data_IF_144268023842
#
_entry.id   IF_144268023842
#
_cell.length_a   1.000
_cell.length_b   1.000
_cell.length_c   1.000
_cell.angle_alpha   90.00
_cell.angle_beta   90.00
_cell.angle_gamma   90.00
#
_symmetry.space_group_name_H-M   'P 1'
#
loop_
_entity.id
_entity.type
_entity.pdbx_description
1 polymer ?
#
# COMPACT_ATOMS: atom_id res chain seq x y z
N UNK A 1 8.36 -5.97 18.10
CA UNK A 1 7.82 -6.51 18.21
C UNK A 1 6.62 -5.40 17.87
N UNK A 2 6.21 -4.35 18.52
CA UNK A 2 5.40 -3.53 17.93
C UNK A 2 5.67 -3.14 16.55
N UNK A 3 6.49 -2.56 16.22
CA UNK A 3 7.34 -1.83 14.67
C UNK A 3 6.52 -2.97 13.55
N UNK A 4 7.11 -4.38 14.27
CA UNK A 4 7.07 -5.55 13.27
C UNK A 4 5.57 -5.99 12.86
N UNK A 5 4.86 -6.04 14.26
CA UNK A 5 3.45 -6.07 14.09
C UNK A 5 2.67 -5.30 13.55
N UNK A 6 2.92 -3.77 13.31
CA UNK A 6 2.29 -2.54 12.72
C UNK A 6 2.57 -3.01 11.41
N UNK A 7 3.73 -3.16 11.15
CA UNK A 7 3.94 -3.26 9.76
C UNK A 7 2.82 -4.82 9.05
N UNK A 8 3.00 -6.05 9.70
CA UNK A 8 2.10 -6.95 9.29
C UNK A 8 0.67 -6.64 8.96
N UNK A 9 0.23 -5.80 9.88
CA UNK A 9 -1.06 -5.49 10.38
C UNK A 9 -1.11 -4.80 8.68
N UNK A 10 -0.32 -3.38 8.55
CA UNK A 10 -0.50 -2.59 7.25
C UNK A 10 -0.87 -3.50 6.29
N UNK A 11 0.07 -5.13 5.91
CA UNK A 11 0.23 -5.59 4.72
C UNK A 11 -0.75 -6.81 4.99
N UNK A 12 -1.96 -6.85 5.90
CA UNK A 12 -2.53 -8.20 5.94
C UNK A 12 -3.99 -7.16 5.93
N UNK A 13 -4.28 -6.12 6.75
CA UNK A 13 -5.80 -5.80 6.35
C UNK A 13 -5.52 -3.74 6.29
N UNK A 14 -4.25 -3.47 6.59
CA UNK A 14 -4.65 -1.58 6.61
C UNK A 14 -4.49 -1.56 4.71
N UNK A 15 -3.71 -2.13 3.46
CA UNK A 15 -3.79 -2.37 2.65
C UNK A 15 -5.02 -2.22 1.65
N UNK A 16 -5.92 -3.51 2.23
CA UNK A 16 -7.30 -3.58 2.36
C UNK A 16 -8.18 -2.72 2.53
N UNK A 17 -8.13 -2.21 3.73
CA UNK A 17 -9.03 -1.35 4.58
C UNK A 17 -8.77 0.24 3.49
N UNK A 18 -7.82 0.16 2.85
CA UNK A 18 -7.41 1.47 2.54
C UNK A 18 -8.17 1.59 1.13
N UNK A 19 -7.75 0.52 0.02
CA UNK A 19 -8.28 0.58 -0.78
C UNK A 19 -9.99 0.09 -1.38
N UNK A 20 -10.52 -0.36 -0.21
CA UNK A 20 -12.23 -0.42 0.44
C UNK A 20 -12.79 1.03 0.61
N UNK A 21 -12.25 1.69 1.73
CA UNK A 21 -12.48 3.10 1.78
C UNK A 21 -12.73 3.74 0.21
N UNK A 22 -11.38 3.77 -0.55
CA UNK A 22 -11.88 4.49 -2.03
C UNK A 22 -12.94 4.05 -3.09
N UNK A 23 -13.22 2.53 -2.90
CA UNK A 23 -14.07 1.86 -3.76
C UNK A 23 -15.37 2.18 -3.37
N UNK A 24 -16.74 2.05 -4.33
CA UNK A 24 -16.39 2.21 -5.59
C UNK A 24 -15.70 3.98 -6.39
N UNK A 25 -14.89 3.46 -6.92
CA UNK A 25 -14.60 5.44 -7.99
C UNK A 25 -15.30 4.96 -9.24
N UNK A 26 -16.31 6.25 -9.06
CA UNK A 26 -17.12 6.47 -10.27
C UNK A 26 -16.97 7.59 -10.97
N UNK A 27 -17.27 7.91 -12.48
CA UNK A 27 -17.04 8.63 -13.14
C UNK A 27 -18.14 9.73 -12.61
N UNK A 28 -18.36 11.09 -13.38
CA UNK A 28 -18.87 12.16 -12.75
C UNK A 28 -20.83 11.64 -13.86
N UNK A 29 -20.87 10.80 -14.44
CA UNK A 29 -22.44 10.70 -15.22
C UNK A 29 -22.53 9.00 -14.16
N UNK A 30 -21.86 8.57 -13.81
CA UNK A 30 -21.99 7.24 -12.48
C UNK A 30 -22.00 5.75 -13.67
N UNK A 31 -21.65 6.22 -15.12
CA UNK A 31 -21.76 5.14 -16.02
C UNK A 31 -20.48 4.24 -15.67
N UNK A 32 -19.42 4.64 -15.57
CA UNK A 32 -17.89 4.16 -15.13
C UNK A 32 -18.36 3.81 -13.32
N UNK A 33 -18.49 2.61 -13.29
CA UNK A 33 -17.75 2.07 -11.63
C UNK A 33 -16.14 1.02 -11.93
N UNK A 34 -15.34 1.63 -11.07
CA UNK A 34 -13.96 1.38 -10.74
C UNK A 34 -14.07 0.42 -9.02
N UNK A 35 -14.20 -0.89 -9.71
CA UNK A 35 -14.53 -1.75 -7.84
C UNK A 35 -12.77 -2.17 -7.57
N UNK A 36 -13.01 -2.16 -6.58
CA UNK A 36 -11.57 -3.06 -5.80
C UNK A 36 -11.83 -4.03 -5.52
N UNK A 37 -11.27 -5.55 -5.60
CA UNK A 37 -11.53 -6.78 -5.19
C UNK A 37 -10.57 -7.27 -4.45
N UNK A 38 -9.32 -7.43 -4.83
CA UNK A 38 -8.46 -7.93 -4.13
C UNK A 38 -6.80 -6.99 -3.90
N UNK A 39 -5.75 -7.60 -3.50
CA UNK A 39 -4.36 -7.12 -3.83
C UNK A 39 -3.65 -7.82 -3.81
N UNK A 40 -2.44 -8.44 -4.50
CA UNK A 40 -1.25 -9.29 -4.13
C UNK A 40 0.17 -9.15 -4.09
N UNK A 41 1.02 -9.55 -3.23
CA UNK A 41 1.92 -8.76 -2.98
C UNK A 41 2.92 -10.17 -3.90
N UNK A 42 3.82 -9.79 -4.70
CA UNK A 42 4.73 -10.77 -5.37
C UNK A 42 5.73 -11.07 -4.48
N UNK A 43 7.20 -11.86 -4.93
CA UNK A 43 8.02 -11.89 -4.61
C UNK A 43 8.77 -11.10 -4.46
N UNK A 44 9.88 -10.61 -3.45
CA UNK A 44 10.78 -9.83 -3.96
C UNK A 44 11.79 -10.26 -5.08
N UNK A 45 12.23 -8.95 -5.68
CA UNK A 45 13.49 -9.20 -6.83
C UNK A 45 14.25 -9.71 -6.52
N UNK A 46 15.08 -9.49 -5.74
CA UNK A 46 16.40 -9.54 -5.21
C UNK A 46 16.43 -9.73 -3.56
N UNK A 47 17.58 -10.72 -2.95
CA UNK A 47 17.65 -10.90 -1.71
C UNK A 47 17.74 -9.56 -1.14
N UNK A 48 18.34 -9.59 0.20
CA UNK A 48 18.27 -8.41 0.80
C UNK A 48 19.71 -8.26 0.51
N UNK A 49 20.80 -9.04 0.70
CA UNK A 49 22.20 -8.60 0.68
C UNK A 49 22.31 -8.31 -1.02
N UNK A 50 21.96 -8.95 -1.69
CA UNK A 50 21.79 -8.43 -3.54
C UNK A 50 21.40 -7.17 -3.68
N UNK A 51 20.13 -6.80 -2.54
CA UNK A 51 19.91 -5.56 -2.54
C UNK A 51 20.62 -4.20 -2.08
N UNK A 52 21.65 -4.93 -1.41
CA UNK A 52 22.64 -4.02 -0.67
C UNK A 52 23.68 -3.87 -1.78
N UNK A 53 24.28 -5.16 -2.14
CA UNK A 53 25.34 -4.50 -3.01
C UNK A 53 25.36 -4.07 -4.48
N UNK A 54 24.27 -4.11 -4.72
CA UNK A 54 23.82 -3.60 -6.06
C UNK A 54 23.12 -1.98 -6.44
N UNK A 55 23.05 -1.21 -5.13
CA UNK A 55 22.27 -0.34 -4.49
C UNK A 55 20.64 -0.11 -5.24
N UNK A 56 20.02 -1.46 -5.36
CA UNK A 56 18.66 -1.31 -5.22
C UNK A 56 17.70 -1.33 -3.83
N UNK A 57 16.42 -1.05 -4.33
CA UNK A 57 15.65 -1.08 -3.05
C UNK A 57 14.69 -2.83 -2.78
N UNK A 58 14.90 -3.23 -1.55
CA UNK A 58 14.67 -4.41 -1.19
C UNK A 58 12.68 -4.32 -1.65
N UNK A 59 12.06 -4.67 -2.15
CA UNK A 59 10.68 -4.55 -2.70
C UNK A 59 10.28 -5.85 -3.13
N UNK A 60 9.12 -5.80 -3.36
CA UNK A 60 7.97 -6.79 -3.89
C UNK A 60 6.87 -6.12 -4.79
N UNK A 61 6.70 -6.82 -5.81
CA UNK A 61 5.59 -6.13 -6.82
C UNK A 61 4.63 -6.33 -6.56
N UNK A 62 3.85 -4.82 -5.80
CA UNK A 62 1.78 -4.61 -5.43
C UNK A 62 1.10 -5.02 -6.70
N UNK A 63 0.73 -5.43 -6.86
CA UNK A 63 -0.80 -5.59 -7.73
C UNK A 63 -1.70 -5.83 -6.78
N UNK A 64 -3.11 -4.85 -7.69
CA UNK A 64 -4.45 -4.89 -7.38
C UNK A 64 -5.67 -5.27 -8.27
N UNK A 65 -5.88 -6.18 -7.89
CA UNK A 65 -7.13 -6.33 -8.59
C UNK A 65 -8.41 -5.89 -8.81
N UNK A 66 -9.02 -5.38 -10.14
CA UNK A 66 -9.94 -4.19 -10.07
C UNK A 66 -10.72 -5.01 -11.24
N UNK A 67 -12.20 -4.55 -10.78
CA UNK A 67 -13.57 -4.84 -11.84
C UNK A 67 -14.23 -2.98 -12.25
N UNK A 68 -13.91 -3.21 -13.62
CA UNK A 68 -14.50 -1.70 -14.47
C UNK A 68 -15.86 -2.14 -15.10
N UNK A 69 -16.89 -1.82 -14.66
CA UNK A 69 -18.00 -2.20 -14.74
C UNK A 69 -19.00 -0.78 -15.63
N UNK A 70 -18.93 -0.91 -16.94
CA UNK A 70 -19.69 0.04 -17.73
C UNK A 70 -21.58 -0.32 -17.78
N UNK A 71 -21.73 0.64 -16.89
CA UNK A 71 -23.56 0.42 -16.84
C UNK A 71 -24.02 0.95 -18.33
N UNK A 72 -23.64 1.38 -18.80
CA UNK A 72 -24.62 1.68 -20.43
C UNK A 72 -24.95 0.22 -21.30
N UNK A 73 -23.82 -0.36 -21.23
CA UNK A 73 -23.75 -1.26 -21.79
C UNK A 73 -23.35 -3.02 -21.43
N UNK A 74 -23.03 -2.63 -20.14
CA UNK A 74 -23.09 -3.72 -18.89
C UNK A 74 -21.79 -4.82 -19.13
N UNK A 75 -21.01 -3.93 -19.75
CA UNK A 75 -19.99 -4.88 -19.53
C UNK A 75 -19.47 -4.84 -18.47
N UNK A 76 -18.51 -5.87 -18.17
CA UNK A 76 -17.72 -6.06 -16.77
C UNK A 76 -16.62 -6.79 -16.57
N UNK A 77 -15.08 -5.69 -16.73
CA UNK A 77 -14.06 -6.17 -16.92
C UNK A 77 -12.84 -5.96 -15.40
N UNK A 78 -12.77 -7.38 -15.61
CA UNK A 78 -11.48 -7.79 -14.03
C UNK A 78 -10.42 -7.67 -15.00
N UNK A 79 -9.34 -7.21 -14.16
CA UNK A 79 -8.10 -6.66 -14.42
C UNK A 79 -6.99 -7.01 -13.50
N UNK A 80 -6.28 -6.75 -13.64
CA UNK A 80 -4.81 -7.28 -12.53
C UNK A 80 -3.72 -6.07 -12.77
N UNK A 81 -3.84 -4.78 -12.00
CA UNK A 81 -2.83 -3.42 -12.12
C UNK A 81 -1.94 -3.51 -11.14
N UNK A 82 -0.52 -3.56 -11.77
CA UNK A 82 0.66 -3.21 -11.02
C UNK A 82 0.71 -1.89 -10.54
N UNK A 83 0.24 -1.71 -9.38
CA UNK A 83 0.62 -0.52 -8.97
C UNK A 83 2.08 0.11 -8.04
N UNK A 84 3.07 -0.69 -7.97
CA UNK A 84 4.41 -0.35 -7.91
C UNK A 84 5.49 -1.44 -7.11
N UNK A 85 6.45 -0.83 -7.10
CA UNK A 85 7.47 -1.95 -5.90
C UNK A 85 6.99 -1.35 -4.64
N UNK A 86 6.96 -2.48 -3.77
CA UNK A 86 6.61 -2.32 -2.52
C UNK A 86 7.43 -2.74 -1.79
N UNK A 87 8.12 -1.69 -0.87
CA UNK A 87 9.32 -2.16 -0.14
C UNK A 87 9.16 -3.11 0.98
N UNK A 88 10.21 -4.09 1.32
CA UNK A 88 9.83 -5.38 2.40
C UNK A 88 10.78 -5.01 3.70
N UNK A 89 9.76 -5.40 4.53
CA UNK A 89 10.76 -4.96 5.63
C UNK A 89 11.39 -6.62 5.97
N UNK A 90 12.61 -6.62 6.46
CA UNK A 90 13.60 -7.86 6.79
C UNK A 90 13.55 -8.16 7.73
N UNK A 91 13.98 -9.46 8.34
CA UNK A 91 13.96 -10.23 9.25
C UNK A 91 14.11 -9.51 11.03
N UNK A 92 15.22 -8.13 10.77
CA UNK A 92 16.13 -7.43 11.63
C UNK A 92 14.81 -6.29 11.34
N UNK A 93 13.63 -6.17 11.26
CA UNK A 93 12.84 -4.57 10.96
C UNK A 93 13.27 -3.66 10.27
N UNK A 94 13.68 -4.06 9.36
CA UNK A 94 14.63 -2.59 8.67
C UNK A 94 14.15 -2.59 6.92
N UNK A 95 14.66 -2.02 6.70
CA UNK A 95 14.35 -1.72 5.03
C UNK A 95 15.49 -1.19 4.56
N UNK A 96 15.73 -1.85 2.83
CA UNK A 96 17.17 -1.59 2.46
C UNK A 96 16.27 -0.37 1.09
N UNK A 97 16.85 0.65 0.96
CA UNK A 97 16.36 1.64 0.42
C UNK A 97 17.61 2.33 -0.56
N UNK A 98 17.11 2.17 -1.71
CA UNK A 98 18.92 2.51 -2.34
C UNK A 98 20.07 1.89 -2.73
N UNK A 99 20.55 0.42 -1.26
CA UNK A 99 21.44 -0.45 -1.06
C UNK A 99 21.41 0.20 0.38
N UNK A 100 20.96 1.33 1.18
CA UNK A 100 21.07 1.99 2.35
C UNK A 100 20.02 1.06 3.06
N UNK A 101 20.40 0.62 4.40
CA UNK A 101 19.57 -0.45 5.57
C UNK A 101 18.88 1.18 6.17
N UNK A 102 18.11 1.08 6.78
CA UNK A 102 17.10 2.18 6.83
C UNK A 102 16.15 1.58 8.05
N UNK A 103 15.67 2.51 9.15
CA UNK A 103 15.03 2.34 10.20
C UNK A 103 13.86 3.31 10.57
N UNK A 104 12.30 2.32 10.13
CA UNK A 104 11.39 3.49 10.41
C UNK A 104 11.41 3.54 11.78
N UNK A 105 10.95 4.74 12.47
CA UNK A 105 11.09 5.29 13.83
C UNK A 105 9.80 6.33 13.88
N UNK A 106 9.21 5.59 15.18
CA UNK A 106 7.22 5.70 15.52
C UNK A 106 7.49 7.23 16.19
N UNK A 107 6.56 8.14 15.55
CA UNK A 107 6.39 9.36 15.92
C UNK A 107 5.46 9.58 16.96
N UNK A 108 5.93 10.53 18.14
CA UNK A 108 4.63 10.80 18.61
C UNK A 108 3.50 12.19 18.06
N UNK A 109 2.37 11.93 17.57
CA UNK A 109 1.34 12.93 16.67
C UNK A 109 0.56 13.04 18.28
N UNK A 110 -0.26 14.50 17.98
CA UNK A 110 -1.48 14.95 18.60
C UNK A 110 -2.62 13.80 18.65
N UNK A 111 -3.24 12.74 19.27
CA UNK A 111 -4.41 12.58 18.65
C UNK A 111 -5.37 13.42 17.89
N UNK A 112 -6.08 12.52 17.21
CA UNK A 112 -7.26 13.54 16.36
C UNK A 112 -9.00 13.94 17.33
N UNK A 113 -8.31 15.37 17.98
CA UNK A 113 -9.45 16.07 18.59
C UNK A 113 -9.76 17.68 18.67
N UNK A 114 -10.95 17.98 19.03
CA UNK A 114 -11.07 19.57 18.78
C UNK A 114 -10.10 20.14 20.19
N UNK A 115 -9.15 21.37 19.35
CA UNK A 115 -8.09 21.81 20.60
C UNK A 115 -8.13 23.25 20.62
N UNK A 116 -8.62 24.21 21.52
CA UNK A 116 -8.60 25.25 22.07
C UNK A 116 -7.36 25.97 22.23
N UNK A 117 -7.29 26.92 21.87
CA UNK A 117 -6.08 27.81 21.98
C UNK A 117 -6.63 29.25 22.22
N UNK A 118 -5.68 29.64 23.27
CA UNK A 118 -5.46 30.78 23.89
C UNK A 118 -5.04 32.13 23.34
N UNK A 119 -4.34 32.03 22.01
CA UNK A 119 -3.59 32.87 21.97
C UNK A 119 -4.77 33.05 20.47
N UNK A 120 -5.03 34.78 20.50
CA UNK A 120 -4.89 35.48 19.57
C UNK A 120 -4.53 36.34 19.14
#
# INVERSE_FOLDING_TARGET
EIQTSSYHWCLDSGLRDMYQDISPIEDFTGNLSLEFIDYSLGEPKYPVEESKERDVTYSAPLRVKVRLINKETGEVKDQEVFMGDFPIMTDTGTFIINGAERVIVSQLVRSPSVYYSGKV
#
